data_IF_217403838867
#
_entry.id   IF_217403838867
#
_cell.length_a   1.000
_cell.length_b   1.000
_cell.length_c   1.000
_cell.angle_alpha   90.00
_cell.angle_beta   90.00
_cell.angle_gamma   90.00
#
_symmetry.space_group_name_H-M   'P 1'
#
loop_
_entity.id
_entity.type
_entity.pdbx_description
1 polymer ?
#
# COMPACT_ATOMS: atom_id res chain seq x y z
N UNK A 1 1.17 19.13 -9.51
CA UNK A 1 2.79 18.86 -8.91
C UNK A 1 2.43 18.07 -7.34
N UNK A 2 2.56 16.63 -7.26
CA UNK A 2 2.07 16.29 -6.07
C UNK A 2 3.68 16.10 -5.11
N UNK A 3 3.55 16.75 -3.86
CA UNK A 3 4.26 17.26 -2.76
C UNK A 3 4.66 16.34 -1.64
N UNK A 4 5.41 15.13 -2.29
CA UNK A 4 5.98 14.51 -1.32
C UNK A 4 6.94 14.77 -0.75
N UNK A 5 7.41 16.08 0.11
CA UNK A 5 8.22 16.46 0.94
C UNK A 5 10.04 16.96 -0.64
N UNK A 6 9.55 17.51 -1.25
CA UNK A 6 10.58 18.89 -1.87
C UNK A 6 11.17 17.45 -2.68
N UNK A 7 10.77 16.56 -3.77
CA UNK A 7 11.74 15.57 -4.37
C UNK A 7 10.59 16.13 -5.88
N UNK A 8 11.24 16.66 -6.95
CA UNK A 8 10.83 16.91 -8.18
C UNK A 8 11.26 15.65 -8.89
N UNK A 9 10.33 15.00 -8.88
CA UNK A 9 10.69 13.85 -9.98
C UNK A 9 10.26 14.02 -11.55
N UNK A 10 11.82 13.73 -12.04
CA UNK A 10 12.03 14.04 -13.80
C UNK A 10 11.40 12.94 -14.13
N UNK A 11 11.86 11.24 -13.44
CA UNK A 11 11.12 10.44 -14.44
C UNK A 11 9.62 9.65 -13.43
N UNK A 12 8.64 9.47 -14.48
CA UNK A 12 7.46 8.89 -13.67
C UNK A 12 7.32 7.80 -13.40
N UNK A 13 8.57 7.12 -13.73
CA UNK A 13 8.96 5.46 -13.23
C UNK A 13 9.67 5.88 -11.58
N UNK A 14 10.66 6.34 -11.30
CA UNK A 14 10.96 6.69 -9.98
C UNK A 14 9.85 7.37 -9.53
N UNK A 15 9.03 8.22 -9.91
CA UNK A 15 7.86 8.48 -9.11
C UNK A 15 7.02 7.35 -8.42
N UNK A 16 6.59 7.07 -9.48
CA UNK A 16 5.42 4.91 -9.17
C UNK A 16 6.53 4.33 -7.86
N UNK A 17 7.60 4.31 -8.45
CA UNK A 17 8.85 3.04 -7.75
C UNK A 17 9.10 3.84 -5.89
N UNK A 18 8.85 4.88 -5.84
CA UNK A 18 8.73 6.11 -4.45
C UNK A 18 7.31 5.57 -4.18
N UNK A 19 6.42 5.74 -4.59
CA UNK A 19 5.03 5.37 -4.24
C UNK A 19 4.73 3.57 -3.48
N UNK A 20 5.08 3.18 -4.52
CA UNK A 20 5.26 1.66 -4.17
C UNK A 20 6.38 1.07 -3.50
N UNK A 21 7.05 1.65 -3.34
CA UNK A 21 8.29 1.09 -2.28
C UNK A 21 7.86 1.09 -1.02
N UNK A 22 9.01 -0.31 -0.51
CA UNK A 22 8.75 -0.24 1.01
C UNK A 22 8.13 -1.59 0.94
N UNK A 23 8.55 -2.84 2.39
CA UNK A 23 7.69 -3.66 2.25
C UNK A 23 6.18 -4.07 2.40
N UNK A 24 5.63 -3.26 3.05
CA UNK A 24 4.21 -3.35 3.31
C UNK A 24 3.43 -2.30 2.21
N UNK A 25 3.82 -1.43 1.71
CA UNK A 25 3.15 -0.34 0.78
C UNK A 25 2.29 -1.40 -0.33
N UNK A 26 2.86 -1.91 -0.78
CA UNK A 26 2.10 -3.05 -1.67
C UNK A 26 0.59 -4.23 -1.17
N UNK A 27 1.18 -4.22 0.04
CA UNK A 27 0.51 -5.19 0.78
C UNK A 27 -0.67 -4.47 1.61
N UNK A 28 -0.64 -3.10 1.75
CA UNK A 28 -1.27 -1.82 2.38
C UNK A 28 -2.93 -1.63 1.46
N UNK A 29 -2.16 -1.69 0.04
CA UNK A 29 -2.92 -0.97 -1.40
C UNK A 29 -3.92 -2.36 -1.95
N UNK A 30 -3.11 -3.98 -1.34
CA UNK A 30 -3.97 -4.93 -1.62
C UNK A 30 -5.09 -5.31 -0.73
N UNK A 31 -4.98 -5.01 0.47
CA UNK A 31 -6.00 -5.06 1.33
C UNK A 31 -7.22 -4.23 1.48
N UNK A 32 -6.82 -2.77 1.13
CA UNK A 32 -7.93 -1.61 0.77
C UNK A 32 -8.21 -1.95 -0.52
N UNK A 33 -8.38 -2.88 -1.60
CA UNK A 33 -9.38 -3.40 -2.51
C UNK A 33 -9.81 -3.74 -2.17
N UNK A 34 -10.18 -4.43 -0.81
CA UNK A 34 -11.91 -5.24 -1.17
C UNK A 34 -13.05 -4.39 -0.10
N UNK A 35 -12.32 -2.84 -0.01
CA UNK A 35 -12.89 -1.62 0.70
C UNK A 35 -13.04 -0.97 1.72
N UNK A 36 -13.37 -0.63 2.50
CA UNK A 36 -12.82 0.42 3.16
C UNK A 36 -12.43 -0.11 4.66
N UNK A 37 -11.30 -0.14 5.42
CA UNK A 37 -11.11 -0.42 6.86
C UNK A 37 -10.63 0.75 7.62
N UNK A 38 -10.79 0.19 8.55
CA UNK A 38 -10.01 1.07 10.05
C UNK A 38 -9.07 0.08 10.23
N UNK A 39 -7.90 1.20 10.89
CA UNK A 39 -6.71 0.84 11.16
C UNK A 39 -6.35 -0.53 11.85
N UNK A 40 -6.93 -0.40 12.94
CA UNK A 40 -6.71 -2.08 13.37
C UNK A 40 -6.88 -3.25 12.65
N UNK A 41 -7.52 -3.22 11.35
CA UNK A 41 -8.23 -3.89 10.47
C UNK A 41 -7.39 -4.08 9.68
N UNK A 42 -6.70 -3.13 9.16
CA UNK A 42 -5.38 -3.08 8.24
C UNK A 42 -4.05 -3.76 8.78
N UNK A 43 -4.44 -3.42 10.09
CA UNK A 43 -2.53 -3.56 11.20
C UNK A 43 -3.13 -5.42 11.09
N UNK A 44 -4.18 -6.13 11.39
CA UNK A 44 -4.65 -7.39 11.34
C UNK A 44 -4.28 -7.79 9.80
N UNK A 45 -4.39 -7.27 9.01
CA UNK A 45 -3.93 -8.21 7.58
C UNK A 45 -2.73 -8.01 7.34
N UNK A 46 -2.39 -6.95 7.70
CA UNK A 46 -0.74 -6.76 7.68
C UNK A 46 0.46 -7.23 8.26
N UNK A 47 0.35 -8.33 8.85
CA UNK A 47 1.28 -8.87 10.46
C UNK A 47 2.69 -8.45 9.95
N UNK A 48 2.77 -8.01 10.98
CA UNK A 48 4.47 -7.94 11.41
C UNK A 48 4.57 -6.21 11.30
N UNK A 49 3.84 -5.57 10.64
CA UNK A 49 4.23 -3.98 10.88
C UNK A 49 3.86 -3.48 11.62
N UNK A 50 4.51 -2.48 12.25
CA UNK A 50 4.68 -1.35 13.21
C UNK A 50 3.93 -0.47 12.97
N UNK A 51 2.72 0.06 14.26
CA UNK A 51 2.23 1.33 14.05
C UNK A 51 2.39 2.30 13.24
N UNK A 52 3.79 2.61 13.38
CA UNK A 52 4.44 3.78 13.27
C UNK A 52 4.79 3.80 11.63
N UNK A 53 5.11 2.82 11.18
CA UNK A 53 5.14 2.09 9.90
C UNK A 53 3.96 2.52 9.11
N UNK A 54 2.59 1.73 9.40
CA UNK A 54 1.71 1.98 9.19
C UNK A 54 0.85 3.58 8.75
N UNK A 55 0.98 4.11 9.84
CA UNK A 55 0.90 5.55 10.08
C UNK A 55 1.71 6.16 8.79
N UNK A 56 2.72 5.97 8.80
CA UNK A 56 3.61 6.91 7.92
C UNK A 56 3.43 6.42 6.54
N UNK A 57 3.19 4.95 5.89
CA UNK A 57 2.85 4.70 5.00
C UNK A 57 1.20 5.29 4.63
N UNK A 58 -0.07 5.23 5.55
CA UNK A 58 -1.15 5.60 5.00
C UNK A 58 -1.10 7.46 4.72
N UNK A 59 -0.49 8.10 5.68
CA UNK A 59 -0.03 9.47 5.34
C UNK A 59 0.58 9.90 4.28
N UNK A 60 1.25 8.91 3.29
CA UNK A 60 2.08 8.96 2.29
C UNK A 60 0.96 8.82 1.25
N UNK A 61 0.44 7.68 1.18
CA UNK A 61 -0.90 7.53 0.10
C UNK A 61 -1.90 8.71 0.61
N UNK A 62 -2.34 9.28 1.46
CA UNK A 62 -3.32 10.23 1.59
C UNK A 62 -2.40 11.06 0.89
N UNK A 63 -1.47 11.86 0.79
CA UNK A 63 -1.05 12.92 0.49
C UNK A 63 -0.54 12.51 -1.22
N UNK A 64 -0.23 11.56 -1.46
CA UNK A 64 -0.42 10.94 -2.77
C UNK A 64 -1.83 11.12 -3.75
N UNK A 65 -3.34 11.36 -2.78
CA UNK A 65 -4.62 11.16 -3.79
C UNK A 65 -4.38 9.37 -3.85
N UNK A 66 -3.98 8.63 -2.93
CA UNK A 66 -4.25 7.00 -3.50
C UNK A 66 -5.08 6.63 -2.07
N UNK A 67 -5.01 7.22 -1.13
CA UNK A 67 -6.36 6.64 0.16
C UNK A 67 -7.34 7.65 0.01
N UNK A 68 -8.39 7.79 0.77
CA UNK A 68 -8.98 8.71 1.08
C UNK A 68 -9.32 8.21 2.87
N UNK A 69 -8.87 9.25 3.83
CA UNK A 69 -9.12 8.85 5.11
C UNK A 69 -10.61 9.28 5.46
N UNK A 70 -11.72 8.92 6.35
CA UNK A 70 -13.19 9.08 6.28
C UNK A 70 -13.32 9.15 7.69
N UNK A 71 -13.41 10.33 8.53
CA UNK A 71 -14.05 10.01 10.11
C UNK A 71 -15.26 10.34 10.72
N UNK A 72 -16.17 9.73 10.99
CA UNK A 72 -17.81 9.30 11.29
C UNK A 72 -17.81 10.00 12.70
N UNK A 73 -18.80 11.12 12.55
CA UNK A 73 -18.89 11.84 13.89
C UNK A 73 -19.95 10.41 14.56
N UNK A 74 -19.56 9.75 15.18
CA UNK A 74 -20.07 8.57 15.77
C UNK A 74 -20.08 8.17 17.13
N UNK A 75 -21.03 7.74 18.18
CA UNK A 75 -19.96 7.51 19.31
C UNK A 75 -19.82 5.82 19.00
N UNK A 76 -19.16 4.76 19.38
CA UNK A 76 -17.42 5.51 19.13
C UNK A 76 -17.51 5.95 18.02
N UNK A 77 -16.32 7.32 18.14
CA UNK A 77 -16.12 7.84 16.91
C UNK A 77 -15.17 6.54 15.90
N UNK A 78 -15.20 6.79 14.71
CA UNK A 78 -14.66 5.43 13.91
C UNK A 78 -14.14 6.52 12.48
N UNK A 79 -12.97 5.78 12.04
CA UNK A 79 -11.78 6.35 11.02
C UNK A 79 -12.02 5.15 9.94
N UNK A 80 -11.77 5.32 9.13
CA UNK A 80 -11.70 4.57 7.66
C UNK A 80 -10.86 4.69 6.93
N UNK A 81 -10.24 4.11 6.38
CA UNK A 81 -9.05 4.65 5.07
C UNK A 81 -10.21 3.44 4.13
N UNK A 82 -9.96 3.98 2.83
CA UNK A 82 -10.45 4.08 1.49
C UNK A 82 -9.35 3.97 0.04
N UNK A 83 -9.22 2.95 -0.98
CA UNK A 83 -8.84 3.61 -2.14
C UNK A 83 -9.92 4.76 -2.99
N UNK A 84 -8.70 6.15 -3.45
CA UNK A 84 -9.59 6.52 -4.11
C UNK A 84 -9.73 6.43 -5.61
N UNK A 85 -10.45 7.06 -6.37
CA UNK A 85 -10.67 6.08 -8.03
C UNK A 85 -8.64 6.33 -8.65
N UNK A 86 -8.19 7.26 -8.01
CA UNK A 86 -6.73 7.46 -8.69
C UNK A 86 -6.06 5.83 -7.76
N UNK A 87 -6.15 5.84 -6.84
CA UNK A 87 -5.95 4.93 -6.06
C UNK A 87 -6.35 3.15 -6.64
N UNK A 88 -7.42 2.87 -7.38
CA UNK A 88 -8.29 2.22 -7.64
C UNK A 88 -7.11 1.71 -9.18
N UNK A 89 -6.70 2.81 -9.54
CA UNK A 89 -6.18 2.71 -10.94
C UNK A 89 -4.83 1.83 -10.76
N UNK A 90 -4.46 1.67 -10.09
CA UNK A 90 -3.33 1.35 -9.48
C UNK A 90 -3.41 -0.38 -9.08
N UNK A 91 -4.76 -0.86 -9.89
CA UNK A 91 -5.35 -2.28 -9.41
C UNK A 91 -4.67 -3.27 -10.80
N UNK A 92 -4.54 -3.21 -11.49
CA UNK A 92 -3.73 -3.53 -12.58
C UNK A 92 -2.63 -3.91 -12.44
N UNK A 93 -1.66 -2.67 -12.44
CA UNK A 93 -0.24 -3.34 -11.76
C UNK A 93 0.04 -4.15 -10.93
N UNK A 94 -0.81 -3.93 -9.58
CA UNK A 94 -0.56 -4.71 -8.71
C UNK A 94 -1.28 -6.11 -9.26
N UNK A 95 -2.09 -6.08 -9.75
CA UNK A 95 -2.21 -7.96 -10.54
C UNK A 95 -1.07 -8.08 -11.36
N UNK A 96 -0.47 -7.38 -12.46
CA UNK A 96 0.53 -7.97 -12.71
C UNK A 96 1.73 -8.42 -11.65
N UNK A 97 2.06 -7.68 -11.09
CA UNK A 97 3.02 -8.00 -9.54
C UNK A 97 2.76 -9.16 -9.12
N UNK A 98 1.71 -9.36 -8.35
CA UNK A 98 0.68 -10.63 -8.19
C UNK A 98 1.00 -11.65 -9.12
N UNK A 99 0.92 -11.96 -10.07
CA UNK A 99 0.89 -12.57 -11.24
C UNK A 99 2.56 -13.25 -11.47
N UNK A 100 2.75 -12.03 -11.74
CA UNK A 100 4.54 -12.36 -11.94
C UNK A 100 4.73 -13.21 -10.84
N UNK A 101 5.07 -12.83 -9.37
CA UNK A 101 4.65 -13.32 -7.98
C UNK A 101 4.80 -14.87 -7.73
N UNK A 102 3.62 -15.02 -8.51
CA UNK A 102 3.10 -16.39 -8.36
C UNK A 102 3.76 -17.48 -9.15
N UNK A 103 3.98 -17.30 -10.32
CA UNK A 103 5.04 -17.37 -10.89
C UNK A 103 6.15 -17.76 -11.19
N UNK A 104 6.91 -17.18 -10.23
CA UNK A 104 8.58 -17.14 -9.56
C UNK A 104 8.61 -17.73 -8.35
N UNK A 105 7.50 -17.67 -7.48
CA UNK A 105 7.86 -18.24 -5.67
C UNK A 105 8.16 -19.64 -5.87
N UNK A 106 7.89 -20.31 -6.93
CA UNK A 106 7.82 -22.01 -7.07
C UNK A 106 9.77 -21.99 -7.51
N UNK A 107 10.46 -20.71 -7.42
CA UNK A 107 11.93 -20.78 -7.79
C UNK A 107 12.43 -20.88 -6.87
N UNK A 108 12.13 -20.49 -5.61
CA UNK A 108 12.64 -20.38 -4.52
C UNK A 108 13.16 -21.97 -3.36
N UNK A 109 12.38 -22.98 -3.33
CA UNK A 109 12.20 -23.97 -3.20
C UNK A 109 13.07 -24.92 -3.62
N UNK A 110 13.89 -24.34 -4.49
CA UNK A 110 15.33 -25.50 -4.31
C UNK A 110 16.56 -24.74 -4.63
N UNK A 111 16.63 -23.48 -3.51
CA UNK A 111 17.98 -22.97 -3.62
C UNK A 111 18.36 -23.25 -1.99
N UNK A 112 17.96 -23.65 -1.52
CA UNK A 112 18.29 -23.83 0.56
C UNK A 112 18.69 -25.69 0.87
N UNK A 113 18.75 -25.72 -0.50
CA UNK A 113 20.36 -26.78 -0.30
C UNK A 113 21.82 -26.39 -1.12
N UNK A 114 22.23 -25.65 -0.72
CA UNK A 114 23.66 -25.65 -0.53
C UNK A 114 23.71 -24.08 -0.95
N UNK A 115 24.39 -23.65 0.40
CA UNK A 115 25.94 -23.08 0.74
C UNK A 115 26.05 -22.93 2.42
#
# INVERSE_FOLDING_TARGET
MVDMKEKIYTCPIDFTIDLISGKWSMWILWVLQDGPLRFGEIRKKVPNITEKVLIQQLKKFENCNIISRKSYNQIPPKVEYSLTENGKSLKPIMTSIRQWGEEHLHIQQNSQKKC
#
